data_IF_724122342972
#
_entry.id   IF_724122342972
#
_cell.length_a   1.000
_cell.length_b   1.000
_cell.length_c   1.000
_cell.angle_alpha   90.00
_cell.angle_beta   90.00
_cell.angle_gamma   90.00
#
_symmetry.space_group_name_H-M   'P 1'
#
loop_
_entity.id
_entity.type
_entity.pdbx_description
1 polymer ?
#
# COMPACT_ATOMS: atom_id res chain seq x y z
N UNK A 1 38.33 -11.61 -9.23
CA UNK A 1 37.79 -12.36 -8.07
C UNK A 1 36.70 -11.05 -7.22
N UNK A 2 35.98 -11.25 -6.84
CA UNK A 2 35.37 -10.59 -5.87
C UNK A 2 35.65 -11.01 -4.41
N UNK A 3 36.01 -10.17 -3.60
CA UNK A 3 36.51 -9.82 -2.27
C UNK A 3 35.22 -9.59 -1.63
N UNK A 4 34.03 -10.63 -1.42
CA UNK A 4 33.66 -10.21 -0.35
C UNK A 4 33.76 -10.05 0.91
N UNK A 5 34.38 -8.81 1.19
CA UNK A 5 34.73 -8.15 2.43
C UNK A 5 33.44 -8.36 3.48
N UNK A 6 33.87 -8.85 4.35
CA UNK A 6 32.83 -9.64 5.87
C UNK A 6 31.97 -8.02 6.12
N UNK A 7 31.08 -7.93 6.42
CA UNK A 7 30.62 -7.00 7.20
C UNK A 7 31.28 -6.86 8.61
N UNK A 8 32.23 -5.62 8.70
CA UNK A 8 32.75 -5.36 10.01
C UNK A 8 31.25 -4.78 11.05
N UNK A 9 30.88 -5.94 11.53
CA UNK A 9 30.08 -5.20 13.07
C UNK A 9 30.84 -4.64 13.94
N UNK A 10 30.99 -3.49 13.83
CA UNK A 10 32.01 -3.01 15.16
C UNK A 10 31.47 -3.90 16.61
N UNK A 11 32.16 -4.18 17.11
CA UNK A 11 31.84 -4.77 18.41
C UNK A 11 31.77 -3.89 19.83
N UNK A 12 30.38 -3.27 20.29
CA UNK A 12 30.43 -2.29 20.89
C UNK A 12 29.16 -1.20 20.19
N UNK A 13 28.08 -1.91 20.74
CA UNK A 13 26.58 -1.13 20.45
C UNK A 13 25.40 -1.94 20.44
N UNK A 14 24.68 -1.41 21.46
CA UNK A 14 23.30 -2.51 21.77
C UNK A 14 22.76 -2.51 20.21
N UNK A 15 22.91 -3.81 19.34
CA UNK A 15 21.94 -4.15 18.20
C UNK A 15 20.59 -4.23 18.58
N UNK A 16 20.34 -2.75 18.31
CA UNK A 16 19.05 -2.30 17.83
C UNK A 16 18.27 -2.54 16.66
N UNK A 17 16.83 -3.13 16.74
CA UNK A 17 15.91 -3.62 15.56
C UNK A 17 16.55 -2.74 14.60
N UNK A 18 16.22 -1.20 14.71
CA UNK A 18 16.37 -0.26 14.01
C UNK A 18 17.49 -0.06 13.01
N UNK A 19 18.67 -0.14 13.58
CA UNK A 19 19.73 0.19 13.31
C UNK A 19 19.99 -1.51 12.07
N UNK A 20 20.07 -2.68 12.66
CA UNK A 20 20.31 -4.00 12.09
C UNK A 20 18.84 -3.60 10.40
N UNK A 21 18.14 -3.23 10.60
CA UNK A 21 17.07 -2.75 9.43
C UNK A 21 18.06 -1.57 8.21
N UNK A 22 18.33 -0.96 8.64
CA UNK A 22 18.95 0.15 7.94
C UNK A 22 19.92 -0.52 7.58
N UNK A 23 21.35 -0.97 8.21
CA UNK A 23 22.23 -2.12 7.58
C UNK A 23 22.23 -2.95 6.41
N UNK A 24 20.90 -3.44 6.99
CA UNK A 24 20.57 -4.66 5.95
C UNK A 24 20.04 -4.49 4.64
N UNK A 25 19.02 -3.01 4.77
CA UNK A 25 18.55 -2.61 3.80
C UNK A 25 20.08 -1.78 2.87
N UNK A 26 21.16 -1.23 3.52
CA UNK A 26 22.15 -0.37 2.82
C UNK A 26 23.13 -1.25 2.17
N UNK A 27 23.35 -2.35 2.94
CA UNK A 27 24.08 -3.79 2.27
C UNK A 27 23.65 -4.26 1.57
N UNK A 28 22.23 -4.11 1.42
CA UNK A 28 21.48 -5.19 0.00
C UNK A 28 21.66 -3.65 -1.18
N UNK A 29 21.33 -2.24 -0.74
CA UNK A 29 21.26 -1.75 -2.14
C UNK A 29 22.69 -1.73 -2.59
N UNK A 30 24.20 -1.86 -1.79
CA UNK A 30 25.44 -1.49 -1.78
C UNK A 30 25.57 -2.68 -2.75
N UNK A 31 24.88 -3.91 -2.35
CA UNK A 31 25.08 -5.24 -3.31
C UNK A 31 24.83 -5.09 -4.69
N UNK A 32 23.29 -4.53 -4.71
CA UNK A 32 22.90 -4.30 -6.33
C UNK A 32 23.23 -3.26 -7.01
N UNK A 33 24.19 -2.24 -6.30
CA UNK A 33 25.04 -1.50 -7.06
C UNK A 33 26.30 -1.85 -7.41
N UNK A 34 26.71 -2.77 -6.54
CA UNK A 34 28.38 -3.31 -7.67
C UNK A 34 27.70 -4.65 -8.47
N UNK A 35 26.49 -5.27 -8.70
CA UNK A 35 25.87 -5.85 -10.03
C UNK A 35 25.90 -4.57 -11.11
N UNK A 36 25.23 -3.76 -10.48
CA UNK A 36 24.95 -2.81 -11.94
C UNK A 36 25.35 -1.48 -10.94
N UNK A 37 26.28 -0.57 -11.26
CA UNK A 37 26.81 0.88 -11.03
C UNK A 37 25.91 2.06 -11.12
N UNK A 38 24.63 1.81 -11.13
CA UNK A 38 23.68 2.81 -11.69
C UNK A 38 22.58 2.61 -10.43
N UNK A 39 22.79 4.22 -9.30
CA UNK A 39 21.80 3.70 -8.69
C UNK A 39 20.20 3.85 -8.13
N UNK A 40 19.81 4.41 -9.63
CA UNK A 40 18.53 3.94 -9.59
C UNK A 40 17.67 2.78 -9.96
N UNK A 41 18.99 2.02 -10.93
CA UNK A 41 18.66 0.56 -10.91
C UNK A 41 19.12 -0.44 -9.62
N UNK A 42 19.48 0.44 -8.97
CA UNK A 42 20.00 -0.54 -7.61
C UNK A 42 18.64 -0.30 -6.49
N UNK A 43 18.06 1.03 -6.59
CA UNK A 43 16.59 1.48 -6.32
C UNK A 43 15.89 0.41 -6.48
N UNK A 44 15.68 0.07 -7.92
CA UNK A 44 14.37 -0.96 -8.56
C UNK A 44 14.78 -2.03 -8.16
N UNK A 45 15.58 -2.92 -8.26
CA UNK A 45 16.16 -3.78 -7.63
C UNK A 45 16.22 -4.14 -6.62
N UNK A 46 16.36 -3.71 -5.12
CA UNK A 46 16.30 -3.44 -4.17
C UNK A 46 14.40 -3.48 -3.56
N UNK A 47 13.75 -2.46 -4.54
CA UNK A 47 12.21 -2.44 -4.27
C UNK A 47 11.89 -3.66 -4.68
N UNK A 48 12.07 -4.23 -5.77
CA UNK A 48 11.65 -5.78 -6.17
C UNK A 48 11.89 -7.02 -5.05
N UNK A 49 13.06 -7.08 -4.82
CA UNK A 49 13.39 -8.16 -3.80
C UNK A 49 12.66 -7.62 -2.56
N UNK A 50 12.49 -7.00 -1.67
CA UNK A 50 11.93 -6.58 -0.66
C UNK A 50 10.30 -6.87 -1.34
N UNK A 51 10.24 -7.02 -2.26
CA UNK A 51 8.09 -6.47 -2.38
C UNK A 51 8.23 -8.31 -2.56
N UNK A 52 9.01 -8.91 -3.23
CA UNK A 52 8.89 -10.17 -3.56
C UNK A 52 9.50 -11.17 -1.90
N UNK A 53 9.76 -10.67 -1.43
CA UNK A 53 10.71 -11.53 0.15
C UNK A 53 8.61 -11.35 1.12
N UNK A 54 8.14 -10.33 0.87
CA UNK A 54 6.65 -9.57 1.37
C UNK A 54 6.27 -10.12 0.90
N UNK A 55 5.72 -10.53 -0.87
CA UNK A 55 4.86 -10.73 -1.41
C UNK A 55 3.50 -11.81 -0.12
N UNK A 56 4.10 -12.82 0.33
CA UNK A 56 3.51 -14.10 0.30
C UNK A 56 2.48 -13.17 1.95
N UNK A 57 3.37 -12.63 2.96
CA UNK A 57 2.41 -11.50 3.79
C UNK A 57 1.29 -10.49 2.63
N UNK A 58 1.55 -9.59 1.84
CA UNK A 58 0.95 -9.14 1.49
C UNK A 58 -0.20 -9.92 0.68
N UNK A 59 -0.35 -11.08 0.19
CA UNK A 59 -1.44 -11.83 -0.38
C UNK A 59 -2.52 -12.26 0.77
N UNK A 60 -1.61 -12.38 2.03
CA UNK A 60 -2.91 -12.97 3.41
C UNK A 60 -3.37 -11.84 3.85
N UNK A 61 -2.91 -10.29 3.82
CA UNK A 61 -3.33 -8.87 4.13
C UNK A 61 -4.55 -8.77 2.87
N UNK A 62 -4.19 -8.84 1.64
CA UNK A 62 -5.01 -8.46 0.70
C UNK A 62 -6.62 -9.19 0.47
N UNK A 63 -6.15 -10.73 1.51
CA UNK A 63 -7.35 -11.57 1.65
C UNK A 63 -8.19 -11.01 2.16
N UNK A 64 -7.38 -10.93 3.55
CA UNK A 64 -8.32 -9.85 5.06
C UNK A 64 -9.20 -8.84 4.37
N UNK A 65 -8.12 -7.97 3.42
CA UNK A 65 -9.08 -6.58 3.47
C UNK A 65 -10.43 -7.20 2.32
N UNK A 66 -10.46 -8.04 1.91
CA UNK A 66 -11.41 -8.84 0.63
C UNK A 66 -12.36 -8.84 1.65
N UNK A 67 -12.46 -10.07 2.23
CA UNK A 67 -13.81 -10.51 3.43
C UNK A 67 -14.38 -9.22 4.14
N UNK A 68 -13.38 -7.93 4.22
CA UNK A 68 -13.75 -6.89 4.87
C UNK A 68 -14.38 -6.08 4.50
N UNK A 69 -14.11 -5.95 2.50
CA UNK A 69 -15.26 -5.41 2.06
C UNK A 69 -16.79 -6.18 1.62
N UNK A 70 -16.88 -7.47 1.86
CA UNK A 70 -17.43 -8.29 1.75
C UNK A 70 -18.82 -8.06 2.60
N UNK A 71 -18.52 -8.06 3.71
CA UNK A 71 -19.49 -7.45 5.08
C UNK A 71 -19.64 -6.43 4.81
N UNK A 72 -19.12 -5.42 3.99
CA UNK A 72 -19.96 -3.56 4.26
C UNK A 72 -21.61 -3.51 4.61
N UNK A 73 -22.01 -4.42 3.28
CA UNK A 73 -23.24 -4.20 3.52
C UNK A 73 -24.31 -4.31 4.74
N UNK A 74 -23.66 -5.52 5.58
CA UNK A 74 -23.79 -6.19 6.72
C UNK A 74 -23.40 -4.95 7.71
N UNK A 75 -22.65 -4.55 8.16
CA UNK A 75 -21.97 -2.95 9.09
C UNK A 75 -23.22 -2.26 8.50
N UNK A 76 -23.43 -1.87 7.10
CA UNK A 76 -24.34 -0.86 6.83
C UNK A 76 -25.89 -1.02 7.64
N UNK A 77 -26.30 -2.05 7.20
CA UNK A 77 -27.55 -2.43 7.50
C UNK A 77 -27.71 -2.31 9.43
N UNK A 78 -26.73 -3.20 10.07
CA UNK A 78 -26.52 -2.84 11.88
C UNK A 78 -26.05 -1.60 12.00
N UNK A 79 -25.43 -0.36 11.23
CA UNK A 79 -25.47 1.09 10.98
C UNK A 79 -26.44 1.83 11.58
N UNK A 80 -27.83 1.47 10.40
CA UNK A 80 -28.82 1.75 10.38
C UNK A 80 -30.15 0.96 11.43
N UNK A 81 -30.21 0.18 12.03
CA UNK A 81 -30.82 -0.51 13.08
C UNK A 81 -30.32 0.73 14.27
N UNK A 82 -29.21 0.31 14.62
CA UNK A 82 -28.55 0.95 15.83
C UNK A 82 -27.47 2.22 16.06
N UNK A 83 -28.64 3.12 15.37
CA UNK A 83 -28.14 4.81 14.71
C UNK A 83 -28.31 5.39 16.38
N UNK A 84 -29.17 5.03 17.48
CA UNK A 84 -29.07 5.98 18.28
C UNK A 84 -27.94 4.65 19.89
N UNK A 85 -27.67 3.58 19.40
CA UNK A 85 -26.79 2.72 20.61
C UNK A 85 -25.54 2.60 19.85
N UNK A 86 -24.55 3.31 20.16
CA UNK A 86 -23.51 2.84 19.91
C UNK A 86 -22.73 2.17 20.81
N UNK A 87 -23.39 1.49 21.74
CA UNK A 87 -22.63 0.49 22.58
C UNK A 87 -22.58 -0.81 21.97
N UNK A 88 -24.52 -1.46 22.08
CA UNK A 88 -24.98 -2.33 21.01
C UNK A 88 -24.09 -2.27 19.82
N UNK A 89 -23.99 -1.18 19.13
CA UNK A 89 -23.78 -1.20 17.89
C UNK A 89 -22.05 -1.82 17.84
N UNK A 90 -21.40 -1.25 18.59
CA UNK A 90 -19.64 -1.77 18.67
C UNK A 90 -20.41 -3.22 19.43
N UNK A 91 -20.74 -3.59 19.66
CA UNK A 91 -20.76 -5.35 20.59
C UNK A 91 -21.24 -6.06 19.32
N UNK A 92 -22.26 -5.71 18.62
CA UNK A 92 -22.68 -5.86 17.64
C UNK A 92 -21.72 -6.21 16.17
N UNK A 93 -21.33 -5.48 15.80
CA UNK A 93 -20.47 -4.81 15.16
C UNK A 93 -18.86 -6.05 14.99
N UNK A 94 -18.64 -6.26 16.18
CA UNK A 94 -17.34 -7.08 16.86
C UNK A 94 -18.35 -8.54 16.36
N UNK A 95 -19.21 -8.93 17.30
CA UNK A 95 -19.35 -10.57 16.89
C UNK A 95 -19.51 -10.62 15.33
N UNK A 96 -20.50 -9.27 14.49
CA UNK A 96 -20.43 -9.66 12.77
C UNK A 96 -18.86 -9.83 12.27
N UNK A 97 -17.80 -9.13 12.76
CA UNK A 97 -16.48 -9.29 12.10
C UNK A 97 -16.02 -10.92 12.80
N UNK A 98 -16.51 -11.40 14.15
CA UNK A 98 -16.18 -12.92 14.58
C UNK A 98 -16.72 -13.74 13.53
N UNK A 99 -17.86 -13.78 13.51
CA UNK A 99 -18.63 -14.74 13.06
C UNK A 99 -18.56 -14.70 11.45
N UNK A 100 -17.84 -13.61 10.88
CA UNK A 100 -17.87 -13.68 9.36
C UNK A 100 -15.94 -14.24 9.65
N UNK A 101 -15.57 -14.37 10.52
CA UNK A 101 -13.84 -15.23 10.66
C UNK A 101 -12.83 -13.71 10.08
N UNK A 102 -13.51 -12.21 10.11
CA UNK A 102 -12.77 -11.00 9.51
C UNK A 102 -11.84 -10.50 10.57
N UNK A 103 -10.29 -10.14 10.66
CA UNK A 103 -10.01 -9.06 11.25
C UNK A 103 -9.89 -8.05 10.63
N UNK A 104 -10.43 -7.12 11.61
CA UNK A 104 -10.62 -5.54 11.25
C UNK A 104 -8.88 -5.06 10.99
N UNK A 105 -8.30 -5.69 12.08
CA UNK A 105 -6.41 -5.05 12.66
C UNK A 105 -5.73 -5.59 11.56
N UNK A 106 -5.84 -6.65 10.26
CA UNK A 106 -5.75 -6.98 9.46
C UNK A 106 -5.70 -6.39 8.11
N UNK A 107 -6.38 -5.27 8.44
CA UNK A 107 -6.38 -4.29 7.54
C UNK A 107 -5.84 -3.01 7.29
N UNK A 108 -5.39 -3.38 8.65
CA UNK A 108 -4.48 -1.63 8.91
C UNK A 108 -2.81 -2.23 9.06
N UNK A 109 -2.39 -3.57 9.12
CA UNK A 109 -1.40 -4.13 9.28
C UNK A 109 -0.37 -3.88 8.10
N UNK A 110 -0.59 -3.84 6.81
CA UNK A 110 0.58 -3.29 5.61
C UNK A 110 0.74 -1.85 6.15
N UNK A 111 -0.07 -0.93 6.49
CA UNK A 111 0.68 0.28 6.88
C UNK A 111 1.54 0.29 7.60
N UNK A 112 1.16 -0.73 9.13
CA UNK A 112 2.38 -0.47 10.31
C UNK A 112 3.41 -1.28 10.12
N UNK A 113 3.77 -2.43 9.25
CA UNK A 113 4.83 -2.88 8.61
C UNK A 113 5.39 -1.90 7.61
N UNK A 114 4.76 -1.38 6.73
CA UNK A 114 5.38 -0.31 5.99
C UNK A 114 6.51 0.52 6.46
N UNK A 115 5.16 1.16 7.15
CA UNK A 115 5.95 2.69 7.85
C UNK A 115 7.88 2.58 8.60
N UNK A 116 8.11 1.27 9.33
CA UNK A 116 9.09 1.73 9.70
C UNK A 116 10.32 1.05 8.32
N UNK A 117 9.79 0.18 7.55
CA UNK A 117 10.69 -0.24 6.32
C UNK A 117 10.93 0.98 5.14
N UNK A 118 9.65 2.12 5.16
CA UNK A 118 9.85 3.37 4.52
C UNK A 118 10.89 4.67 5.23
N UNK A 119 10.96 4.26 6.23
CA UNK A 119 11.60 5.57 7.27
C UNK A 119 12.76 5.05 7.27
N UNK A 120 13.44 3.68 7.66
CA UNK A 120 14.56 2.97 7.20
C UNK A 120 15.26 3.61 6.07
N UNK A 121 14.45 2.84 4.82
CA UNK A 121 14.94 3.21 3.59
C UNK A 121 14.78 4.69 3.16
N UNK A 122 14.19 5.57 3.49
CA UNK A 122 14.55 6.80 3.47
C UNK A 122 15.57 7.24 4.35
N UNK A 123 16.20 7.10 5.21
CA UNK A 123 17.17 7.28 6.21
C UNK A 123 19.07 6.81 5.33
N UNK A 124 18.20 5.49 4.92
CA UNK A 124 19.39 4.79 3.22
C UNK A 124 19.37 6.01 2.33
N UNK A 125 18.59 6.16 1.74
CA UNK A 125 18.82 6.96 0.39
C UNK A 125 18.98 8.47 0.47
N UNK A 126 18.60 9.04 1.45
CA UNK A 126 18.90 10.42 1.76
C UNK A 126 20.68 10.84 2.32
N UNK A 127 20.18 10.33 3.59
CA UNK A 127 21.94 10.17 4.72
C UNK A 127 22.57 9.00 4.24
N UNK A 128 22.71 7.79 3.66
CA UNK A 128 23.84 6.53 3.24
C UNK A 128 23.83 5.94 4.71
N UNK A 129 23.11 6.03 5.67
CA UNK A 129 22.50 5.20 6.69
C UNK A 129 22.46 3.28 6.83
N UNK A 130 23.80 2.75 7.22
CA UNK A 130 24.05 1.73 7.00
C UNK A 130 24.53 1.15 5.72
N UNK A 131 24.65 2.09 4.54
CA UNK A 131 25.54 1.86 3.50
C UNK A 131 26.96 1.49 3.79
N UNK A 132 27.62 0.37 3.65
CA UNK A 132 28.94 0.17 4.01
C UNK A 132 30.04 1.45 3.92
N UNK A 133 30.79 2.03 4.37
CA UNK A 133 32.06 2.68 3.82
C UNK A 133 32.57 2.26 2.53
N UNK A 134 33.36 1.35 2.62
CA UNK A 134 34.21 0.57 2.15
C UNK A 134 33.42 -0.28 0.70
N UNK A 135 31.97 0.41 0.53
CA UNK A 135 31.66 -0.03 -1.04
C UNK A 135 31.73 1.03 -1.70
N UNK A 136 31.89 0.70 -2.82
CA UNK A 136 31.65 1.33 -3.65
C UNK A 136 30.14 2.50 -4.26
N UNK A 137 29.22 2.06 -3.43
CA UNK A 137 27.69 2.99 -3.20
C UNK A 137 28.48 4.14 -2.48
N UNK A 138 29.09 3.57 -1.32
CA UNK A 138 29.36 4.35 0.18
C UNK A 138 30.38 5.28 -0.13
N UNK A 139 31.34 5.33 -1.20
CA UNK A 139 32.47 6.31 -1.52
C UNK A 139 31.36 7.24 -3.04
N UNK A 140 31.06 6.72 -3.61
CA UNK A 140 30.19 7.57 -4.01
C UNK A 140 28.93 8.63 -3.53
N UNK A 141 28.73 7.76 -2.40
CA UNK A 141 27.68 8.62 -1.58
C UNK A 141 28.40 9.96 -0.62
N UNK A 142 29.30 9.51 -0.41
CA UNK A 142 29.99 10.75 0.28
C UNK A 142 30.78 11.29 -1.03
N UNK A 143 31.36 11.18 -1.85
CA UNK A 143 32.00 12.19 -2.73
C UNK A 143 30.51 13.26 -3.62
N UNK A 144 29.56 12.22 -3.32
CA UNK A 144 28.41 13.33 -4.24
C UNK A 144 27.79 14.19 -3.18
N UNK A 145 27.94 13.85 -2.04
CA UNK A 145 27.71 14.65 -0.62
C UNK A 145 28.57 15.77 -0.70
N UNK A 146 29.96 15.83 -0.86
CA UNK A 146 31.02 16.88 -0.64
C UNK A 146 30.52 17.66 -1.75
N UNK A 147 30.16 17.32 -3.07
CA UNK A 147 29.73 18.01 -4.13
C UNK A 147 28.81 18.92 -3.95
N UNK A 148 27.85 18.18 -3.28
CA UNK A 148 26.47 19.05 -3.15
C UNK A 148 26.48 19.94 -2.29
N UNK A 149 27.58 20.05 -1.58
CA UNK A 149 27.75 21.06 -0.09
C UNK A 149 28.44 22.32 -1.06
N UNK A 150 29.59 21.83 -1.32
CA UNK A 150 30.21 22.57 -2.59
C UNK A 150 29.70 23.23 -3.59
N UNK A 151 28.44 23.14 -3.75
CA UNK A 151 27.45 23.71 -4.65
C UNK A 151 27.81 23.44 -6.42
N UNK A 152 27.87 22.50 -6.21
CA UNK A 152 28.41 22.10 -7.38
C UNK A 152 26.53 22.06 -8.15
N UNK A 153 27.10 22.15 -9.68
CA UNK A 153 25.72 22.10 -10.15
C UNK A 153 25.26 20.44 -10.31
N UNK A 154 23.57 19.91 -9.90
CA UNK A 154 23.55 18.77 -10.14
C UNK A 154 23.71 17.93 -11.41
N UNK A 155 23.89 19.01 -12.52
CA UNK A 155 24.12 18.14 -13.78
C UNK A 155 25.40 17.94 -14.47
N UNK A 156 26.36 18.26 -13.06
CA UNK A 156 28.20 18.19 -13.22
C UNK A 156 28.36 16.14 -13.30
N UNK A 157 28.94 15.96 -14.56
CA UNK A 157 29.23 14.61 -14.47
C UNK A 157 29.58 13.64 -13.27
N UNK A 158 30.09 14.23 -12.21
CA UNK A 158 30.23 13.93 -10.71
C UNK A 158 28.80 12.98 -10.21
N UNK A 159 27.46 13.44 -10.65
CA UNK A 159 26.28 12.81 -10.41
C UNK A 159 25.61 11.87 -10.98
N UNK A 160 26.53 11.31 -12.31
CA UNK A 160 26.06 10.35 -13.41
C UNK A 160 25.91 9.11 -12.84
N UNK A 161 26.34 8.78 -11.82
CA UNK A 161 26.28 7.17 -10.90
C UNK A 161 25.11 7.53 -10.49
N UNK A 162 24.59 8.72 -9.47
CA UNK A 162 22.96 9.12 -8.77
C UNK A 162 22.06 9.40 -9.99
N UNK A 163 22.14 9.37 -10.90
CA UNK A 163 21.22 10.14 -11.49
C UNK A 163 20.34 8.66 -12.12
N UNK A 164 19.38 9.35 -12.81
CA UNK A 164 18.39 8.09 -13.27
C UNK A 164 17.34 8.92 -14.27
N UNK A 165 17.20 8.29 -15.85
CA UNK A 165 16.29 9.67 -16.96
C UNK A 165 16.92 11.25 -16.75
N UNK A 166 18.30 11.30 -16.28
CA UNK A 166 18.69 12.80 -15.94
C UNK A 166 18.48 13.26 -14.39
N UNK A 167 17.52 12.92 -13.81
CA UNK A 167 17.34 13.39 -12.48
C UNK A 167 18.39 12.55 -11.85
N UNK A 168 18.63 13.93 -10.82
CA UNK A 168 19.63 13.08 -9.63
C UNK A 168 18.74 12.57 -8.18
N UNK A 169 19.25 11.28 -7.69
CA UNK A 169 18.39 10.63 -7.24
C UNK A 169 18.09 11.03 -5.80
N UNK A 170 19.37 11.64 -4.94
CA UNK A 170 19.49 12.29 -3.75
C UNK A 170 19.21 13.77 -3.79
N UNK A 171 18.51 14.67 -4.73
CA UNK A 171 18.25 15.66 -4.32
C UNK A 171 16.21 15.37 -4.26
N UNK A 172 15.85 16.77 -3.81
CA UNK A 172 14.55 16.68 -3.69
C UNK A 172 13.73 17.39 -5.20
N UNK A 173 12.42 16.90 -5.79
CA UNK A 173 11.76 17.99 -6.47
C UNK A 173 12.10 19.41 -5.97
N UNK A 174 11.12 19.58 -5.30
CA UNK A 174 11.28 21.27 -4.86
C UNK A 174 12.35 21.85 -4.41
N UNK A 175 13.86 21.44 -4.71
CA UNK A 175 15.06 22.03 -4.86
C UNK A 175 15.41 21.95 -6.18
N UNK A 176 15.40 20.75 -7.18
CA UNK A 176 15.97 20.31 -8.12
C UNK A 176 14.68 21.57 -9.50
N UNK A 177 13.76 21.26 -9.43
CA UNK A 177 12.93 21.76 -10.28
C UNK A 177 12.67 23.14 -10.32
N UNK A 178 13.84 24.14 -11.21
CA UNK A 178 13.82 25.42 -12.17
C UNK A 178 13.38 25.87 -13.00
N UNK A 179 12.55 26.95 -14.08
CA UNK A 179 12.53 27.45 -14.96
C UNK A 179 13.77 27.16 -15.63
N UNK A 180 14.96 27.47 -14.87
CA UNK A 180 15.82 27.95 -16.04
C UNK A 180 16.95 26.42 -16.79
N UNK A 181 16.26 25.40 -15.83
CA UNK A 181 16.46 23.37 -16.32
C UNK A 181 15.44 23.17 -16.28
N UNK A 182 14.62 23.51 -17.96
CA UNK A 182 13.21 22.54 -18.00
C UNK A 182 13.89 21.51 -18.43
N UNK A 183 14.98 21.17 -19.13
CA UNK A 183 15.54 19.46 -19.49
C UNK A 183 15.46 18.45 -18.31
N UNK A 184 16.01 19.07 -17.03
CA UNK A 184 16.41 18.39 -15.70
C UNK A 184 14.83 18.17 -14.91
N UNK A 185 14.13 19.11 -15.03
CA UNK A 185 13.10 19.28 -14.25
C UNK A 185 12.30 18.60 -14.91
N UNK A 186 11.63 18.06 -16.22
CA UNK A 186 10.92 17.20 -16.40
C UNK A 186 10.75 15.98 -16.07
N UNK A 187 12.16 15.67 -15.60
CA UNK A 187 12.00 14.31 -15.62
C UNK A 187 11.56 13.52 -13.86
N UNK A 188 11.75 14.73 -12.97
CA UNK A 188 10.85 15.14 -11.29
C UNK A 188 9.79 14.90 -12.08
N UNK A 189 9.21 15.78 -12.56
CA UNK A 189 7.67 16.05 -12.80
C UNK A 189 6.76 14.84 -13.10
N UNK A 190 7.76 14.10 -13.93
CA UNK A 190 7.15 13.40 -14.51
C UNK A 190 7.29 11.81 -13.63
N UNK A 191 8.31 11.91 -12.51
CA UNK A 191 8.31 10.91 -11.56
C UNK A 191 6.80 10.85 -10.74
N UNK A 192 6.71 12.19 -10.35
CA UNK A 192 5.66 12.78 -9.51
C UNK A 192 4.07 12.10 -10.36
N UNK A 193 4.05 12.58 -11.55
CA UNK A 193 2.94 12.47 -12.42
C UNK A 193 2.80 10.68 -12.38
N UNK A 194 3.71 10.26 -12.16
CA UNK A 194 3.60 8.37 -12.32
C UNK A 194 3.32 8.35 -11.17
N UNK A 195 3.98 8.20 -9.76
CA UNK A 195 3.58 7.91 -8.62
C UNK A 195 2.01 8.50 -8.45
N UNK A 196 1.96 9.54 -8.34
CA UNK A 196 0.10 10.43 -8.22
C UNK A 196 -0.51 9.03 -9.08
N UNK A 197 -0.63 8.81 -10.76
CA UNK A 197 -0.94 8.07 -11.67
C UNK A 197 -1.22 6.80 -11.54
N UNK A 198 -0.23 5.89 -11.03
CA UNK A 198 -0.05 4.98 -9.97
C UNK A 198 -0.88 4.37 -9.02
N UNK A 199 -0.78 5.30 -7.84
CA UNK A 199 -1.61 5.63 -6.79
C UNK A 199 -2.74 5.97 -7.09
N UNK A 200 -3.53 6.69 -7.94
CA UNK A 200 -5.02 6.90 -8.01
C UNK A 200 -5.60 5.42 -8.76
N UNK A 201 -4.78 4.73 -9.63
CA UNK A 201 -5.02 3.37 -10.28
C UNK A 201 -4.98 2.26 -9.36
N UNK A 202 -4.31 2.10 -8.24
CA UNK A 202 -3.91 1.39 -7.35
C UNK A 202 -5.32 2.10 -6.71
N UNK A 203 -5.93 3.06 -6.60
CA UNK A 203 -6.77 3.41 -5.40
C UNK A 203 -8.53 2.90 -6.00
N UNK A 204 -8.26 3.43 -7.41
CA UNK A 204 -9.37 2.85 -8.38
C UNK A 204 -9.73 0.86 -8.33
N UNK A 205 -8.65 0.78 -8.54
CA UNK A 205 -8.57 -0.59 -8.61
C UNK A 205 -9.02 -1.57 -7.21
N UNK A 206 -8.55 -0.83 -5.70
CA UNK A 206 -9.52 -1.85 -4.64
C UNK A 206 -10.84 -0.99 -4.29
N UNK A 207 -11.52 0.20 -4.79
CA UNK A 207 -12.73 0.44 -4.80
C UNK A 207 -13.80 0.29 -5.48
N UNK A 208 -13.44 -0.75 -6.56
CA UNK A 208 -14.43 -0.74 -8.01
C UNK A 208 -15.25 -1.73 -7.73
N UNK A 209 -15.83 -1.93 -6.39
CA UNK A 209 -17.10 -3.11 -6.47
C UNK A 209 -17.94 -2.15 -5.64
N UNK A 210 -18.11 -0.74 -5.61
CA UNK A 210 -19.36 -0.05 -5.16
C UNK A 210 -19.82 0.60 -5.96
N UNK A 211 -21.32 0.00 -6.28
CA UNK A 211 -22.48 0.66 -6.54
C UNK A 211 -23.05 1.31 -5.40
N UNK A 212 -23.30 2.98 -6.28
CA UNK A 212 -23.74 3.73 -5.37
C UNK A 212 -25.31 3.41 -5.05
N UNK A 213 -25.69 3.44 -3.98
CA UNK A 213 -27.26 2.92 -3.43
C UNK A 213 -27.45 4.05 -2.79
N UNK A 214 -28.51 4.69 -4.00
CA UNK A 214 -28.94 6.26 -3.92
C UNK A 214 -29.62 6.06 -2.25
N UNK A 215 -29.42 7.47 -1.74
CA UNK A 215 -30.37 7.83 -0.28
C UNK A 215 -29.31 7.62 0.69
N UNK A 216 -28.10 7.68 0.69
CA UNK A 216 -27.41 7.71 2.34
C UNK A 216 -26.33 9.09 2.51
N UNK A 217 -27.03 9.96 3.07
CA UNK A 217 -26.37 11.20 3.75
C UNK A 217 -25.69 10.87 5.33
N UNK A 218 -26.00 9.32 5.86
CA UNK A 218 -25.56 9.03 7.36
C UNK A 218 -24.98 7.73 7.31
N UNK A 219 -23.86 8.06 6.64
CA UNK A 219 -22.87 6.96 6.72
C UNK A 219 -22.27 7.12 8.30
N UNK A 220 -22.06 6.61 9.08
CA UNK A 220 -20.64 6.87 10.12
C UNK A 220 -19.46 7.35 9.74
N UNK A 221 -19.55 8.86 10.36
CA UNK A 221 -18.63 9.52 10.40
C UNK A 221 -17.10 9.21 10.31
N UNK A 222 -16.73 8.04 10.67
CA UNK A 222 -15.96 7.65 10.54
C UNK A 222 -15.24 6.66 9.40
N UNK A 223 -16.02 5.79 8.79
CA UNK A 223 -15.83 5.12 7.98
C UNK A 223 -16.21 5.75 6.61
N UNK A 224 -16.88 6.93 6.18
CA UNK A 224 -16.94 8.06 5.20
C UNK A 224 -16.02 8.70 5.47
N UNK A 225 -14.78 8.97 6.48
CA UNK A 225 -13.76 9.77 6.54
C UNK A 225 -12.70 9.19 5.85
N UNK A 226 -12.71 7.85 6.40
CA UNK A 226 -11.37 7.08 5.86
C UNK A 226 -11.16 7.18 4.46
N UNK A 227 -13.27 6.40 3.59
CA UNK A 227 -13.01 6.55 2.28
C UNK A 227 -12.60 7.88 1.24
N UNK A 228 -13.29 8.64 2.37
CA UNK A 228 -13.01 10.53 1.62
C UNK A 228 -11.30 10.50 1.86
N UNK A 229 -10.57 10.69 2.77
CA UNK A 229 -9.43 10.47 3.13
C UNK A 229 -8.51 9.33 1.84
N UNK A 230 -8.54 8.14 1.51
CA UNK A 230 -8.43 7.20 0.67
C UNK A 230 -8.24 8.13 -0.87
N UNK A 231 -9.21 9.03 -1.20
CA UNK A 231 -9.40 9.77 -2.41
C UNK A 231 -8.27 10.69 -2.47
N UNK A 232 -7.60 11.45 -1.85
CA UNK A 232 -6.67 12.03 -1.88
C UNK A 232 -5.48 11.72 -1.24
N UNK A 233 -5.15 10.73 -0.76
CA UNK A 233 -4.16 10.03 -0.38
C UNK A 233 -2.99 10.08 -1.40
N UNK A 234 -3.12 9.55 -3.22
CA UNK A 234 -2.52 9.80 -3.76
C UNK A 234 -1.87 11.62 -4.02
N UNK A 235 -2.77 12.07 -3.82
CA UNK A 235 -2.05 13.51 -4.23
C UNK A 235 -0.96 13.96 -2.55
N UNK A 236 -1.81 13.58 -1.61
CA UNK A 236 -0.99 13.70 -0.61
C UNK A 236 0.30 13.22 -0.49
N UNK A 237 0.20 11.82 -1.09
CA UNK A 237 1.81 11.35 -1.81
C UNK A 237 2.74 11.54 -2.70
N UNK A 238 1.97 12.52 -3.32
CA UNK A 238 2.37 13.29 -4.67
C UNK A 238 3.58 14.36 -3.67
N UNK A 239 2.58 15.17 -3.26
CA UNK A 239 3.16 16.45 -2.44
C UNK A 239 4.28 15.69 -1.30
N UNK A 240 3.94 14.45 -0.41
CA UNK A 240 5.36 14.23 0.10
C UNK A 240 6.55 14.40 -1.02
N UNK A 241 6.10 13.40 -2.15
CA UNK A 241 7.12 13.13 -2.80
C UNK A 241 7.79 14.55 -3.53
N UNK A 242 7.31 15.37 -3.30
CA UNK A 242 7.91 16.64 -3.51
C UNK A 242 9.17 17.25 -2.51
N UNK A 243 8.95 16.92 -1.54
CA UNK A 243 9.57 17.29 -0.41
C UNK A 243 10.57 16.54 -0.07
N UNK A 244 10.85 15.22 -0.72
CA UNK A 244 11.66 13.92 -0.32
C UNK A 244 12.85 13.50 -1.91
N UNK A 245 13.65 12.72 -1.52
CA UNK A 245 14.92 12.87 -2.52
C UNK A 245 14.28 12.08 -3.32
N UNK A 246 14.46 12.32 -4.57
CA UNK A 246 13.64 11.49 -6.27
C UNK A 246 14.23 10.11 -6.04
N UNK A 247 14.96 9.60 -5.04
CA UNK A 247 15.21 8.28 -5.26
C UNK A 247 14.33 7.47 -4.24
N UNK A 248 13.77 8.29 -3.14
CA UNK A 248 12.46 7.75 -2.53
C UNK A 248 11.25 7.50 -3.45
N UNK A 249 11.16 8.35 -4.26
CA UNK A 249 10.26 8.86 -5.36
C UNK A 249 10.26 7.44 -6.22
N UNK A 250 11.50 6.89 -6.95
CA UNK A 250 11.83 5.87 -7.67
C UNK A 250 11.25 4.76 -6.82
N UNK A 251 11.54 4.63 -5.88
CA UNK A 251 10.55 3.63 -4.48
C UNK A 251 9.35 3.48 -4.93
N UNK A 252 8.63 5.02 -4.68
CA UNK A 252 7.32 4.37 -4.67
C UNK A 252 6.76 4.04 -5.77
N UNK A 253 7.52 4.64 -7.29
CA UNK A 253 6.79 4.39 -8.01
C UNK A 253 7.01 2.64 -8.52
N UNK A 254 8.11 2.17 -8.16
CA UNK A 254 8.43 1.05 -8.32
C UNK A 254 7.50 -0.37 -7.54
N UNK A 255 7.53 -0.07 -5.99
CA UNK A 255 6.38 -0.43 -5.10
C UNK A 255 5.28 -0.33 -5.42
N UNK A 256 4.72 0.57 -6.18
CA UNK A 256 2.86 0.97 -6.84
C UNK A 256 2.86 0.33 -7.72
N UNK A 257 4.17 -0.10 -9.16
CA UNK A 257 3.60 -1.12 -9.88
C UNK A 257 3.42 -2.34 -9.64
N UNK A 258 4.03 -3.05 -8.46
CA UNK A 258 4.29 -4.47 -8.07
C UNK A 258 3.26 -4.57 -7.60
N UNK A 259 2.55 -3.79 -6.43
CA UNK A 259 1.08 -3.47 -5.74
C UNK A 259 0.17 -4.00 -6.76
N UNK A 260 0.38 -2.77 -7.72
CA UNK A 260 -1.02 -2.86 -9.18
C UNK A 260 -0.59 -4.95 -9.45
N UNK A 261 0.39 -4.84 -9.73
CA UNK A 261 0.88 -6.31 -10.85
C UNK A 261 -0.01 -7.26 -9.53
N UNK A 262 0.59 -7.34 -8.14
CA UNK A 262 -0.30 -8.20 -7.19
C UNK A 262 -1.20 -8.26 -7.07
N UNK A 263 -1.95 -7.14 -7.54
CA UNK A 263 -3.23 -6.82 -6.58
C UNK A 263 -4.24 -7.50 -7.95
N UNK A 264 -3.41 -7.70 -9.34
CA UNK A 264 -3.86 -7.87 -10.65
C UNK A 264 -4.29 -9.64 -10.95
N UNK A 265 -2.86 -10.12 -10.39
CA UNK A 265 -2.68 -11.77 -9.85
C UNK A 265 -3.80 -12.12 -8.80
N UNK A 266 -4.02 -11.71 -7.53
CA UNK A 266 -5.03 -12.05 -6.35
C UNK A 266 -6.14 -12.10 -7.25
N UNK A 267 -7.04 -10.90 -8.04
CA UNK A 267 -7.75 -11.20 -8.54
C UNK A 267 -8.05 -11.91 -9.35
N UNK A 268 -7.03 -12.14 -10.36
CA UNK A 268 -7.76 -13.60 -11.28
C UNK A 268 -7.30 -14.50 -10.24
N UNK A 269 -6.79 -15.22 -9.21
CA UNK A 269 -6.98 -16.56 -8.43
C UNK A 269 -8.16 -16.20 -7.26
N UNK A 270 -9.00 -15.42 -7.24
CA UNK A 270 -9.73 -15.11 -6.12
C UNK A 270 -10.85 -15.96 -6.41
N UNK A 271 -11.35 -16.02 -7.70
CA UNK A 271 -12.66 -16.91 -8.19
C UNK A 271 -13.08 -18.48 -8.07
N UNK A 272 -11.36 -19.03 -7.60
CA UNK A 272 -11.03 -20.63 -7.26
C UNK A 272 -11.02 -20.83 -6.04
N UNK A 273 -10.69 -20.47 -4.68
CA UNK A 273 -10.44 -20.66 -3.39
C UNK A 273 -12.36 -20.63 -2.70
N UNK A 274 -13.00 -19.71 -2.43
CA UNK A 274 -14.12 -19.38 -1.84
C UNK A 274 -15.31 -20.54 -2.17
N UNK A 275 -15.31 -21.47 -3.11
CA UNK A 275 -15.90 -22.42 -3.41
C UNK A 275 -15.68 -23.66 -2.68
N UNK A 276 -14.33 -24.06 -2.06
CA UNK A 276 -13.52 -24.67 -1.25
C UNK A 276 -14.09 -24.31 0.49
N UNK A 277 -13.86 -23.12 0.83
CA UNK A 277 -14.05 -22.85 2.20
C UNK A 277 -15.83 -22.84 2.41
N UNK A 278 -16.28 -22.58 1.42
CA UNK A 278 -18.17 -22.40 1.73
C UNK A 278 -18.47 -24.00 1.88
N UNK A 279 -18.03 -24.92 0.82
CA UNK A 279 -18.85 -26.28 1.40
C UNK A 279 -17.86 -26.82 2.76
N UNK A 280 -16.86 -26.53 3.56
CA UNK A 280 -16.14 -27.39 4.49
C UNK A 280 -17.19 -26.57 5.72
N UNK A 281 -17.80 -25.21 5.03
CA UNK A 281 -18.65 -24.60 6.35
C UNK A 281 -19.98 -25.31 5.73
N UNK A 282 -20.48 -25.25 5.41
CA UNK A 282 -21.65 -25.77 4.51
C UNK A 282 -21.87 -27.45 5.38
N UNK A 283 -20.62 -28.16 5.42
CA UNK A 283 -20.54 -29.36 5.62
C UNK A 283 -20.39 -29.79 7.83
N UNK A 284 -20.25 -28.68 8.30
CA UNK A 284 -19.87 -28.63 9.83
C UNK A 284 -21.45 -28.19 10.25
N UNK A 285 -22.71 -27.66 9.43
CA UNK A 285 -23.74 -27.02 9.79
C UNK A 285 -24.72 -28.45 10.65
N UNK A 286 -25.41 -28.02 11.70
CA UNK A 286 -26.20 -28.75 11.69
C UNK A 286 -27.63 -28.96 10.61
N UNK A 287 -28.79 -30.10 10.81
CA UNK A 287 -29.22 -30.02 9.53
C UNK A 287 -30.46 -29.19 9.57
N UNK A 288 -30.92 -28.56 10.94
CA UNK A 288 -32.17 -27.73 11.10
C UNK A 288 -31.95 -26.47 11.17
N UNK A 289 -30.55 -25.78 11.09
CA UNK A 289 -30.44 -24.49 10.68
C UNK A 289 -30.60 -24.27 9.28
N UNK A 290 -32.18 -22.91 9.20
CA UNK A 290 -32.19 -22.24 7.88
C UNK A 290 -30.87 -21.58 7.18
N UNK A 291 -30.77 -22.10 5.90
CA UNK A 291 -29.79 -21.24 5.36
C UNK A 291 -30.04 -20.03 4.69
N UNK A 292 -30.03 -18.74 5.67
CA UNK A 292 -30.26 -17.25 5.75
C UNK A 292 -30.14 -16.91 3.92
N UNK A 293 -29.11 -17.69 3.51
CA UNK A 293 -28.28 -17.07 2.53
C UNK A 293 -29.47 -17.31 1.08
N UNK A 294 -30.50 -17.85 1.33
CA UNK A 294 -31.47 -18.24 -0.18
C UNK A 294 -32.64 -17.24 -0.02
N UNK A 295 -32.35 -16.43 0.62
CA UNK A 295 -34.05 -15.78 0.22
C UNK A 295 -33.69 -14.91 -0.80
N UNK A 296 -33.58 -15.01 -1.71
CA UNK A 296 -33.05 -14.40 -3.22
C UNK A 296 -33.77 -15.38 -4.37
N UNK A 297 -34.89 -14.92 -4.53
CA UNK A 297 -36.08 -14.39 -5.48
C UNK A 297 -37.50 -14.92 -5.63
N UNK A 298 -38.05 -14.36 -6.08
CA UNK A 298 -39.93 -14.62 -6.57
C UNK A 298 -40.13 -13.36 -6.90
N UNK A 299 -41.00 -12.85 -8.17
CA UNK A 299 -41.75 -11.78 -8.18
C UNK A 299 -42.89 -11.12 -8.00
N UNK A 300 -42.44 -9.73 -7.96
CA UNK A 300 -43.37 -9.17 -7.26
C UNK A 300 -44.41 -9.07 -8.36
N UNK A 301 -45.51 -9.85 -7.46
CA UNK A 301 -47.16 -9.78 -8.51
C UNK A 301 -47.97 -9.20 -7.67
N UNK A 302 -48.18 -8.08 -8.39
CA UNK A 302 -49.43 -7.15 -7.92
C UNK A 302 -50.42 -7.99 -8.20
N UNK A 303 -51.82 -8.09 -7.18
CA UNK A 303 -53.14 -8.77 -6.90
C UNK A 303 -53.83 -8.59 -6.08
N UNK A 304 -54.68 -7.28 -5.97
CA UNK A 304 -55.86 -7.00 -5.79
C UNK A 304 -56.38 -8.20 -4.24
N UNK A 305 -56.86 -7.71 -3.23
CA UNK A 305 -58.00 -8.10 -2.83
C UNK A 305 -58.86 -6.38 -1.56
N UNK A 306 -59.13 -5.70 -2.71
CA UNK A 306 -60.09 -4.92 -2.08
C UNK A 306 -61.83 -5.72 -2.89
N UNK A 307 -62.52 -5.94 -1.54
CA UNK A 307 -63.96 -5.99 -2.12
C UNK A 307 -64.66 -7.68 -1.60
N UNK A 308 -65.22 -7.02 -0.03
CA UNK A 308 -66.94 -7.97 -0.04
C UNK A 308 -67.06 -9.05 0.22
N UNK A 309 -67.46 -9.24 1.39
CA UNK A 309 -68.91 -10.09 2.12
C UNK A 309 -68.81 -9.43 3.56
N UNK A 310 -69.39 -8.50 4.34
CA UNK A 310 -71.00 -8.85 4.43
C UNK A 310 -71.86 -10.59 4.38
N UNK A 311 -72.70 -10.30 5.78
CA UNK A 311 -73.66 -11.23 6.27
C UNK A 311 -73.57 -12.71 6.07
N UNK A 312 -73.86 -12.87 7.55
CA UNK A 312 -74.56 -14.31 7.91
C UNK A 312 -74.22 -14.98 8.61
N UNK A 313 -74.37 -15.42 10.44
CA UNK A 313 -76.09 -15.14 10.79
C UNK A 313 -75.98 -15.31 11.96
#
# INVERSE_FOLDING_TARGET
MARFARPKFTKGNNVNPWTLLQSALGTSLAFFYDIIPEYGIAIILLTIAVSLLLFPLTVKQTRSMRGMSEIQPEVKKLQKEFKGDREELNKRLQALYKDNGVNPAAGCLPMIVQMPIWFALYRVLWQGNGVPEDSALGEVFRVTSEALEAGKAITDPIFDSVTLLGMNLRVKPSEAVSLDNLAGSISYILLIALIMGAGFYQQRQMTRKKKPTEGQEEQSNQMQSIQNVMKFMPIIFGFISWNLVAGLGVYFATSNSFRIAQQAVILRMGDGDDTGKKAEIDSERPPDEPNNSDKGNGPSQHASKKRNRRRRK
#
